data_IF_801608357880
#
_entry.id   IF_801608357880
#
_cell.length_a   1.000
_cell.length_b   1.000
_cell.length_c   1.000
_cell.angle_alpha   90.00
_cell.angle_beta   90.00
_cell.angle_gamma   90.00
#
_symmetry.space_group_name_H-M   'P 1'
#
loop_
_entity.id
_entity.type
_entity.pdbx_description
1 polymer ?
#
# COMPACT_ATOMS: atom_id res chain seq x y z
N UNK A 1 7.47 5.36 7.82
CA UNK A 1 6.21 6.25 8.39
C UNK A 1 5.55 5.30 8.24
N UNK A 2 4.49 4.97 7.19
CA UNK A 2 3.35 4.09 7.44
C UNK A 2 3.29 2.24 7.84
N UNK A 3 4.09 1.93 8.23
CA UNK A 3 4.52 0.34 8.30
C UNK A 3 4.78 0.75 9.98
N UNK A 4 4.97 1.64 10.45
CA UNK A 4 5.00 1.84 12.18
C UNK A 4 3.52 2.59 12.29
N UNK A 5 2.99 3.06 11.38
CA UNK A 5 1.77 3.38 11.74
C UNK A 5 0.75 1.80 12.04
N UNK A 6 0.47 1.75 11.04
CA UNK A 6 -0.43 0.44 10.77
C UNK A 6 -0.10 -0.81 11.92
N UNK A 7 1.15 -0.98 12.40
CA UNK A 7 1.54 -1.75 13.02
C UNK A 7 0.88 -1.08 14.75
N UNK A 8 1.19 0.30 15.15
CA UNK A 8 0.46 0.25 15.78
C UNK A 8 -0.58 0.48 16.28
N UNK A 9 -1.77 0.73 14.74
CA UNK A 9 -2.82 0.89 15.26
C UNK A 9 -3.56 -0.45 15.18
N UNK A 10 -2.56 -2.22 15.03
CA UNK A 10 -3.17 -2.84 15.38
C UNK A 10 -3.47 -3.22 16.87
N UNK A 11 -2.60 -2.54 17.55
CA UNK A 11 -2.34 -2.59 19.27
C UNK A 11 -3.31 -1.76 19.75
N UNK A 12 -3.25 -0.07 19.04
CA UNK A 12 -3.79 0.65 19.53
C UNK A 12 -4.24 1.74 18.80
N UNK A 13 -5.70 1.55 18.65
CA UNK A 13 -6.35 2.30 17.70
C UNK A 13 -6.06 3.71 17.54
N UNK A 14 -4.98 4.67 16.54
CA UNK A 14 -4.52 5.80 15.88
C UNK A 14 -5.75 6.70 16.27
N UNK A 15 -6.69 6.26 15.67
CA UNK A 15 -8.09 6.78 15.13
C UNK A 15 -9.48 5.91 15.93
N UNK A 16 -10.24 6.71 16.46
CA UNK A 16 -11.68 6.76 17.30
C UNK A 16 -12.68 6.96 16.71
N UNK A 17 -13.97 6.39 15.37
CA UNK A 17 -14.67 7.09 14.88
C UNK A 17 -14.52 7.87 14.18
N UNK A 18 -12.81 8.13 13.51
CA UNK A 18 -12.48 8.76 12.32
C UNK A 18 -12.19 10.20 12.70
N UNK A 19 -12.06 10.00 14.26
CA UNK A 19 -11.02 11.29 15.00
C UNK A 19 -9.70 10.33 15.50
N UNK A 20 -9.00 11.34 15.32
CA UNK A 20 -7.35 10.72 15.50
C UNK A 20 -7.76 11.00 17.40
N UNK A 21 -6.76 10.31 17.67
CA UNK A 21 -6.27 10.32 18.84
C UNK A 21 -5.22 10.99 19.36
N UNK A 22 -5.14 12.16 20.07
CA UNK A 22 -4.09 13.40 20.53
C UNK A 22 -2.97 12.19 20.83
N UNK A 23 -1.69 12.49 20.27
CA UNK A 23 -0.29 11.87 20.51
C UNK A 23 0.03 11.54 22.03
N UNK A 24 0.00 12.95 22.73
CA UNK A 24 -0.51 12.41 24.50
C UNK A 24 -0.99 12.10 24.95
N UNK A 25 -2.28 11.65 24.52
CA UNK A 25 -3.50 10.65 25.16
C UNK A 25 -2.66 9.11 24.90
N UNK A 26 -2.08 9.18 23.54
CA UNK A 26 -1.78 8.11 23.13
C UNK A 26 -0.55 7.82 24.15
N UNK A 27 0.12 8.24 24.52
CA UNK A 27 1.60 8.10 25.07
C UNK A 27 1.74 8.00 26.41
N UNK A 28 -0.09 8.33 27.12
CA UNK A 28 -0.22 7.88 28.47
C UNK A 28 -1.07 6.63 28.57
N UNK A 29 -1.08 5.86 27.17
CA UNK A 29 -1.89 4.65 27.52
C UNK A 29 -1.04 3.52 27.56
N UNK A 30 -0.94 2.44 28.62
CA UNK A 30 -0.13 1.24 28.63
C UNK A 30 -0.15 0.43 27.49
N UNK A 31 -1.00 0.19 26.81
CA UNK A 31 -1.19 -0.14 25.06
C UNK A 31 -0.40 0.31 24.29
N UNK A 32 -0.26 1.73 24.41
CA UNK A 32 0.60 2.09 23.09
C UNK A 32 2.16 2.24 23.93
N UNK A 33 2.65 2.08 24.59
CA UNK A 33 4.00 1.31 25.44
C UNK A 33 4.44 0.17 25.04
N UNK A 34 3.26 -0.94 25.60
CA UNK A 34 3.56 -2.19 24.97
C UNK A 34 3.60 -2.34 23.25
N UNK A 35 2.82 -1.10 22.45
CA UNK A 35 3.03 -1.85 21.36
C UNK A 35 4.00 -0.77 20.28
N UNK A 36 4.74 0.24 20.93
CA UNK A 36 6.02 0.76 20.71
C UNK A 36 6.90 -0.11 21.12
N UNK A 37 7.18 -1.16 21.98
CA UNK A 37 7.94 -2.21 22.52
C UNK A 37 7.90 -3.22 21.43
N UNK A 38 7.09 -3.76 21.25
CA UNK A 38 6.42 -4.80 19.87
C UNK A 38 6.94 -4.38 18.64
N UNK A 39 6.90 -3.52 18.81
CA UNK A 39 7.24 -2.38 17.09
C UNK A 39 8.79 -2.81 17.15
N UNK A 40 9.74 -2.44 18.19
CA UNK A 40 10.81 -2.12 18.55
C UNK A 40 11.42 -3.37 18.02
N UNK A 41 10.82 -4.50 19.06
CA UNK A 41 11.46 -5.86 18.58
C UNK A 41 11.35 -6.54 17.07
N UNK A 42 10.27 -6.53 17.06
CA UNK A 42 9.72 -6.70 15.49
C UNK A 42 10.93 -6.16 14.13
N UNK A 43 11.22 -4.83 14.81
CA UNK A 43 12.23 -3.87 13.67
C UNK A 43 13.57 -4.73 13.71
N UNK A 44 13.69 -5.04 14.97
CA UNK A 44 15.07 -6.16 15.16
C UNK A 44 15.13 -7.02 15.08
N UNK A 45 14.39 -7.83 13.95
CA UNK A 45 14.44 -9.04 13.28
C UNK A 45 14.42 -8.62 11.91
N UNK A 46 13.70 -7.20 11.17
CA UNK A 46 13.45 -7.35 10.01
C UNK A 46 15.24 -6.14 9.01
N UNK A 47 15.36 -6.17 8.09
CA UNK A 47 16.19 -5.59 7.47
C UNK A 47 15.62 -4.88 6.58
N UNK A 48 15.79 -3.76 6.97
CA UNK A 48 15.35 -1.88 6.55
C UNK A 48 15.87 -2.13 4.90
N UNK A 49 15.24 -1.80 4.31
CA UNK A 49 15.72 -1.55 2.79
C UNK A 49 15.69 -0.48 2.62
N UNK A 50 16.60 -0.03 1.87
CA UNK A 50 17.39 1.38 1.39
C UNK A 50 16.76 1.64 0.45
N UNK A 51 16.06 3.09 0.13
CA UNK A 51 14.91 3.93 -0.71
C UNK A 51 16.17 4.37 -2.02
N UNK A 52 15.93 3.93 -3.24
CA UNK A 52 14.47 3.47 -3.71
C UNK A 52 14.52 1.83 -3.34
N UNK A 53 13.67 1.08 -2.76
CA UNK A 53 13.70 -0.53 -3.04
C UNK A 53 13.35 -0.71 -3.22
N UNK A 54 14.63 -1.61 -4.17
CA UNK A 54 14.52 -2.69 -5.10
C UNK A 54 14.49 -4.21 -4.62
N UNK A 55 13.41 -5.13 -4.22
CA UNK A 55 13.87 -6.30 -3.60
C UNK A 55 14.08 -7.39 -4.81
N UNK A 56 14.23 -7.24 -5.86
CA UNK A 56 14.27 -8.02 -6.67
C UNK A 56 15.75 -9.10 -6.76
N UNK A 57 16.83 -8.21 -6.33
CA UNK A 57 18.17 -8.97 -6.06
C UNK A 57 18.03 -9.20 -4.79
N UNK A 58 17.50 -9.17 -3.87
CA UNK A 58 17.30 -9.87 -2.73
C UNK A 58 16.44 -11.11 -2.69
N UNK A 59 15.39 -11.15 -3.33
CA UNK A 59 14.50 -12.36 -3.49
C UNK A 59 15.32 -13.38 -4.10
N UNK A 60 16.17 -12.37 -5.63
CA UNK A 60 16.35 -14.01 -6.37
C UNK A 60 17.90 -14.74 -5.72
N UNK A 61 18.34 -14.08 -4.58
CA UNK A 61 19.08 -14.36 -4.22
C UNK A 61 19.00 -15.36 -2.89
N UNK A 62 17.56 -15.25 -2.22
CA UNK A 62 16.99 -16.00 -1.46
C UNK A 62 17.20 -15.47 -0.07
N UNK A 63 18.02 -13.68 0.58
CA UNK A 63 18.23 -12.95 1.54
C UNK A 63 16.89 -12.12 1.77
N UNK A 64 15.82 -12.22 1.11
CA UNK A 64 14.53 -11.97 1.55
C UNK A 64 13.56 -12.96 1.32
N UNK A 65 12.64 -13.69 2.62
CA UNK A 65 11.41 -14.41 2.36
C UNK A 65 10.20 -14.13 2.72
N UNK A 66 10.41 -12.83 3.35
CA UNK A 66 8.84 -12.25 3.17
C UNK A 66 9.16 -10.43 3.65
N UNK A 67 8.23 -9.76 2.74
CA UNK A 67 8.50 -7.93 2.61
C UNK A 67 7.25 -7.51 2.38
N UNK A 68 6.98 -6.31 2.68
CA UNK A 68 6.21 -5.75 2.93
C UNK A 68 6.51 -4.43 1.34
N UNK A 69 5.98 -5.07 0.38
CA UNK A 69 6.17 -4.58 -0.84
C UNK A 69 4.90 -4.45 -1.71
N UNK A 70 5.00 -3.48 -2.63
CA UNK A 70 4.44 -3.47 -4.19
C UNK A 70 3.88 -4.83 -4.60
N UNK A 71 2.31 -5.20 -4.37
CA UNK A 71 2.07 -6.13 -5.08
C UNK A 71 1.91 -6.45 -6.47
N UNK A 72 1.38 -5.49 -7.00
CA UNK A 72 1.27 -4.86 -8.21
C UNK A 72 2.70 -5.17 -9.09
N UNK A 73 3.88 -4.68 -8.82
CA UNK A 73 5.27 -4.81 -9.33
C UNK A 73 5.75 -6.35 -8.97
N UNK A 74 5.27 -6.60 -8.05
CA UNK A 74 5.89 -7.81 -7.39
C UNK A 74 5.30 -9.13 -8.62
N UNK A 75 4.04 -9.33 -8.39
CA UNK A 75 3.18 -10.17 -10.00
C UNK A 75 3.48 -9.57 -11.48
N UNK A 76 3.67 -8.65 -11.60
CA UNK A 76 3.79 -8.07 -12.69
C UNK A 76 5.66 -8.73 -13.30
N UNK A 77 6.32 -8.68 -12.26
CA UNK A 77 8.34 -8.68 -12.19
C UNK A 77 8.16 -10.29 -12.49
N UNK A 78 7.19 -11.41 -11.93
CA UNK A 78 7.21 -12.52 -12.17
C UNK A 78 6.76 -12.93 -13.72
N UNK A 79 5.58 -11.82 -13.73
CA UNK A 79 5.23 -11.93 -15.16
C UNK A 79 6.41 -11.62 -16.36
N UNK A 80 6.93 -10.83 -16.11
CA UNK A 80 8.18 -10.64 -17.28
C UNK A 80 9.63 -11.59 -16.73
N UNK A 81 9.50 -12.40 -15.63
CA UNK A 81 10.58 -13.59 -15.30
C UNK A 81 11.70 -13.28 -15.00
N UNK A 82 11.38 -11.35 -14.31
CA UNK A 82 12.69 -10.88 -13.38
C UNK A 82 12.37 -11.36 -11.68
N UNK A 83 11.54 -11.86 -11.33
CA UNK A 83 11.66 -12.43 -9.83
C UNK A 83 11.36 -14.10 -9.88
N UNK A 84 11.27 -15.18 -9.25
CA UNK A 84 11.44 -16.43 -8.97
C UNK A 84 9.54 -16.35 -9.05
N UNK A 85 9.17 -17.72 -9.67
CA UNK A 85 7.51 -17.82 -10.17
C UNK A 85 7.33 -17.92 -8.65
N UNK A 86 7.84 -18.34 -7.88
CA UNK A 86 7.03 -18.73 -6.59
C UNK A 86 6.33 -17.78 -5.77
N UNK A 87 6.86 -16.28 -5.99
CA UNK A 87 6.87 -15.68 -5.39
C UNK A 87 4.95 -15.34 -5.15
N UNK A 88 4.40 -15.52 -4.14
CA UNK A 88 2.82 -14.99 -4.07
C UNK A 88 2.61 -13.67 -3.12
N UNK A 89 1.34 -13.03 -3.33
CA UNK A 89 1.68 -11.48 -2.81
C UNK A 89 0.14 -12.18 -1.54
N UNK A 90 0.08 -11.34 -0.84
CA UNK A 90 -1.57 -11.70 0.21
C UNK A 90 -1.59 -10.31 0.73
N UNK A 91 -2.64 -10.19 1.34
CA UNK A 91 -3.00 -9.01 2.33
C UNK A 91 -2.50 -9.59 4.25
N UNK A 92 -2.64 -8.84 4.49
CA UNK A 92 -2.63 -8.17 5.71
C UNK A 92 -4.01 -8.23 6.08
N UNK A 93 -4.72 -9.52 7.30
CA UNK A 93 -5.55 -9.30 7.67
C UNK A 93 -6.20 -7.98 8.38
N UNK A 94 -5.29 -7.24 8.86
CA UNK A 94 -5.06 -6.17 9.67
C UNK A 94 -5.38 -5.02 9.01
N UNK A 95 -4.77 -5.31 7.36
CA UNK A 95 -4.61 -3.95 6.58
C UNK A 95 -3.11 -3.63 6.72
N UNK A 96 -3.29 -2.69 5.49
CA UNK A 96 -2.36 -2.21 5.04
C UNK A 96 -2.21 -0.64 4.29
N UNK A 97 -1.58 0.45 5.28
CA UNK A 97 -1.61 2.03 4.49
C UNK A 97 -1.06 1.84 3.28
N UNK A 98 -0.94 0.80 2.42
CA UNK A 98 -0.20 1.00 1.40
C UNK A 98 -1.50 0.52 0.32
N UNK A 99 -1.09 1.60 -0.64
CA UNK A 99 -2.75 1.83 -1.72
C UNK A 99 -2.04 2.97 -1.94
N UNK A 100 -2.12 3.61 -3.26
CA UNK A 100 -1.57 4.85 -4.44
C UNK A 100 -2.86 5.01 -5.08
N UNK A 101 -3.92 5.82 -5.09
CA UNK A 101 -4.65 6.57 -5.73
C UNK A 101 -4.48 6.90 -6.73
N UNK A 102 -4.78 6.39 -8.13
CA UNK A 102 -4.26 6.96 -9.07
C UNK A 102 -5.83 8.58 -9.87
N UNK A 103 -4.95 9.23 -10.28
CA UNK A 103 -5.70 10.01 -10.47
C UNK A 103 -5.67 11.02 -12.01
N UNK A 104 -6.47 10.93 -12.98
CA UNK A 104 -6.31 11.52 -14.06
C UNK A 104 -7.09 13.00 -14.05
N UNK A 105 -6.08 13.68 -14.11
CA UNK A 105 -5.93 15.50 -14.23
C UNK A 105 -5.84 16.12 -14.93
N UNK A 106 -6.97 17.22 -15.46
CA UNK A 106 -6.40 18.14 -16.75
C UNK A 106 -6.56 19.24 -15.99
N UNK A 107 -5.62 19.88 -16.55
CA UNK A 107 -5.10 21.46 -16.27
C UNK A 107 -6.54 22.26 -17.01
N UNK A 108 -7.13 23.26 -16.06
CA UNK A 108 -7.74 24.12 -16.22
C UNK A 108 -8.04 24.95 -17.55
N UNK A 109 -6.34 25.01 -17.72
CA UNK A 109 -5.94 26.07 -19.12
C UNK A 109 -5.42 25.74 -20.27
N UNK A 110 -6.11 23.95 -20.32
CA UNK A 110 -5.62 23.82 -21.85
C UNK A 110 -6.57 24.47 -22.89
N UNK A 111 -5.25 24.46 -23.85
CA UNK A 111 -6.56 25.44 -25.29
C UNK A 111 -7.55 24.51 -25.56
N UNK A 112 -8.40 24.99 -25.97
CA UNK A 112 -9.94 24.70 -26.28
C UNK A 112 -9.69 23.62 -27.00
N UNK A 113 -8.90 23.35 -28.11
CA UNK A 113 -8.65 22.64 -29.28
C UNK A 113 -8.03 20.92 -28.45
N UNK A 114 -7.78 20.65 -27.38
CA UNK A 114 -7.70 19.67 -26.88
C UNK A 114 -8.93 19.24 -25.95
N UNK A 115 -9.03 20.14 -25.44
CA UNK A 115 -10.31 19.61 -24.72
C UNK A 115 -11.10 18.59 -25.08
N UNK A 116 -11.74 18.33 -26.69
CA UNK A 116 -11.90 16.81 -27.08
C UNK A 116 -10.97 15.83 -26.60
N UNK A 117 -10.02 15.91 -27.29
CA UNK A 117 -8.79 14.89 -27.72
C UNK A 117 -8.79 14.61 -25.88
N UNK A 118 -8.17 15.30 -25.02
CA UNK A 118 -8.24 14.88 -24.05
C UNK A 118 -9.15 14.20 -23.25
N UNK A 119 -10.58 13.86 -23.45
CA UNK A 119 -11.60 13.79 -23.16
C UNK A 119 -11.56 12.13 -23.83
N UNK A 120 -11.27 11.77 -24.83
CA UNK A 120 -11.24 10.75 -25.80
C UNK A 120 -10.07 9.36 -24.86
N UNK A 121 -8.81 10.79 -24.40
CA UNK A 121 -7.85 9.35 -23.89
C UNK A 121 -8.63 8.99 -22.60
N UNK A 122 -8.93 9.86 -22.08
CA UNK A 122 -9.84 9.59 -20.43
C UNK A 122 -10.75 8.77 -20.81
N UNK A 123 -11.21 8.75 -21.81
CA UNK A 123 -12.47 7.50 -22.23
C UNK A 123 -12.04 6.19 -22.59
N UNK A 124 -11.02 6.19 -23.28
CA UNK A 124 -10.38 4.99 -23.76
C UNK A 124 -9.39 4.62 -22.45
N UNK A 125 -8.89 5.08 -21.56
CA UNK A 125 -8.05 4.55 -20.53
C UNK A 125 -9.00 4.43 -19.57
N UNK A 126 -10.04 4.65 -19.32
CA UNK A 126 -11.55 4.33 -18.51
C UNK A 126 -12.11 3.00 -18.81
N UNK A 127 -11.83 2.31 -20.47
CA UNK A 127 -12.83 1.86 -21.13
C UNK A 127 -12.79 0.09 -20.40
N UNK A 128 -13.72 -0.70 -20.58
CA UNK A 128 -13.89 -1.94 -20.19
C UNK A 128 -12.20 -2.27 -20.29
N UNK A 129 -12.24 -2.50 -21.67
CA UNK A 129 -10.62 -2.94 -22.14
C UNK A 129 -9.54 -2.66 -21.66
N UNK A 130 -9.28 -1.49 -21.26
CA UNK A 130 -7.86 -1.39 -21.07
C UNK A 130 -7.87 -1.63 -18.99
N UNK A 131 -9.48 -1.30 -18.57
CA UNK A 131 -9.30 -1.67 -17.03
C UNK A 131 -9.17 -3.32 -17.14
N UNK A 132 -9.72 -3.80 -17.65
CA UNK A 132 -9.31 -5.29 -17.79
C UNK A 132 -7.90 -5.54 -18.01
N UNK A 133 -7.09 -4.77 -19.04
CA UNK A 133 -5.70 -5.15 -18.93
C UNK A 133 -4.81 -4.47 -17.99
N UNK A 134 -5.44 -3.54 -17.46
CA UNK A 134 -4.49 -3.22 -16.01
C UNK A 134 -4.53 -4.16 -14.91
N UNK A 135 -5.95 -4.68 -14.53
CA UNK A 135 -5.55 -5.78 -13.60
C UNK A 135 -4.89 -7.20 -13.83
N UNK A 136 -5.15 -7.03 -15.36
CA UNK A 136 -5.12 -8.70 -15.47
C UNK A 136 -3.22 -8.78 -16.46
N UNK A 137 -2.58 -7.52 -16.31
CA UNK A 137 -1.24 -7.22 -17.23
C UNK A 137 -0.54 -6.64 -15.82
N UNK A 138 -0.86 -5.58 -15.22
CA UNK A 138 0.04 -4.89 -14.31
C UNK A 138 -0.36 -4.94 -13.12
N UNK A 139 -1.73 -6.01 -12.97
CA UNK A 139 -2.18 -6.14 -11.24
C UNK A 139 -2.63 -4.97 -10.75
N UNK A 140 -2.81 -4.01 -11.38
CA UNK A 140 -3.52 -2.63 -10.50
C UNK A 140 -4.79 -2.36 -10.05
N UNK A 141 -5.97 -2.53 -9.34
CA UNK A 141 -7.37 -2.29 -9.05
C UNK A 141 -7.85 -1.38 -10.13
N UNK A 142 -8.84 -1.72 -10.76
CA UNK A 142 -9.88 -1.05 -12.01
C UNK A 142 -10.48 0.67 -11.41
N UNK A 143 -10.07 1.59 -11.95
CA UNK A 143 -10.87 3.05 -11.80
C UNK A 143 -11.84 3.07 -12.03
N UNK A 144 -12.61 1.96 -12.55
CA UNK A 144 -14.01 2.06 -12.84
C UNK A 144 -14.72 0.51 -12.12
N UNK A 145 -16.19 0.84 -12.09
CA UNK A 145 -17.08 -0.28 -11.21
C UNK A 145 -17.20 -1.81 -12.62
N UNK A 146 -16.20 -2.06 -13.30
CA UNK A 146 -16.55 -3.61 -13.70
C UNK A 146 -16.14 -4.74 -13.09
N UNK A 147 -16.17 -5.07 -11.97
CA UNK A 147 -15.56 -6.68 -11.09
C UNK A 147 -16.38 -7.47 -11.52
N UNK A 148 -17.02 -8.00 -11.97
CA UNK A 148 -18.24 -8.18 -12.66
C UNK A 148 -17.24 -9.72 -13.99
N UNK A 149 -16.71 -8.29 -14.49
CA UNK A 149 -16.29 -8.36 -15.99
C UNK A 149 -14.69 -8.96 -16.01
N UNK A 150 -13.96 -9.09 -15.05
CA UNK A 150 -12.62 -8.91 -14.66
C UNK A 150 -12.66 -10.80 -15.01
N UNK A 151 -11.62 -11.76 -15.52
CA UNK A 151 -11.85 -13.01 -15.19
C UNK A 151 -11.50 -13.29 -14.03
N UNK A 152 -11.89 -14.54 -13.65
CA UNK A 152 -11.96 -15.20 -12.54
C UNK A 152 -10.64 -15.56 -12.10
N UNK A 153 -9.80 -16.17 -13.32
CA UNK A 153 -7.73 -15.97 -12.90
C UNK A 153 -7.01 -15.12 -11.56
N UNK A 154 -7.55 -13.65 -11.91
CA UNK A 154 -7.39 -12.59 -11.27
C UNK A 154 -7.86 -12.63 -9.77
N UNK A 155 -9.09 -13.31 -9.36
CA UNK A 155 -8.80 -13.19 -8.20
C UNK A 155 -8.65 -14.28 -7.20
N UNK A 156 -7.83 -15.58 -8.37
CA UNK A 156 -7.19 -16.44 -7.40
C UNK A 156 -5.85 -16.01 -7.31
N UNK A 157 -5.40 -14.98 -7.56
CA UNK A 157 -4.09 -14.81 -7.34
C UNK A 157 -4.13 -13.32 -6.12
N UNK A 158 -5.45 -12.77 -6.67
CA UNK A 158 -5.52 -11.35 -5.35
C UNK A 158 -6.84 -11.46 -4.97
N UNK A 159 -6.85 -10.33 -3.89
CA UNK A 159 -8.11 -10.17 -3.14
C UNK A 159 -9.14 -8.97 -3.79
N UNK A 160 -10.73 -9.16 -3.89
CA UNK A 160 -11.20 -8.63 -4.49
C UNK A 160 -10.93 -7.05 -3.87
N UNK A 161 -11.41 -6.03 -4.54
CA UNK A 161 -11.18 -4.64 -4.06
C UNK A 161 -11.52 -4.34 -2.85
N UNK A 162 -12.94 -5.01 -3.06
CA UNK A 162 -14.38 -4.29 -1.71
C UNK A 162 -13.66 -5.27 -0.51
N UNK A 163 -13.04 -6.31 -0.57
CA UNK A 163 -11.99 -6.96 0.43
C UNK A 163 -11.22 -6.19 1.28
N UNK A 164 -10.18 -5.97 0.29
CA UNK A 164 -9.26 -4.75 0.63
C UNK A 164 -9.68 -3.65 0.92
N UNK A 165 -10.71 -2.67 0.55
CA UNK A 165 -10.76 -1.79 1.28
C UNK A 165 -11.39 -1.77 3.05
N UNK A 166 -11.97 -2.70 3.17
CA UNK A 166 -12.67 -2.68 4.46
C UNK A 166 -11.58 -2.89 5.38
N UNK A 167 -10.46 -3.38 4.99
CA UNK A 167 -8.89 -3.63 5.80
C UNK A 167 -7.99 -2.70 5.98
N UNK A 168 -8.31 -1.45 5.00
CA UNK A 168 -7.35 -0.60 4.20
C UNK A 168 -7.34 0.27 5.74
N UNK A 169 -6.03 0.63 6.20
CA UNK A 169 -5.27 1.46 7.08
C UNK A 169 -5.56 2.92 6.50
N UNK A 170 -6.39 4.08 6.97
CA UNK A 170 -6.00 5.16 6.70
C UNK A 170 -5.38 5.93 7.49
N UNK A 171 -4.24 6.68 7.01
CA UNK A 171 -3.04 7.82 7.90
C UNK A 171 -4.09 8.67 8.16
N UNK A 172 -5.15 8.55 9.26
CA UNK A 172 -5.51 10.05 9.40
C UNK A 172 -5.16 10.60 10.55
N UNK A 173 -4.17 9.83 11.31
CA UNK A 173 -3.82 10.49 12.85
C UNK A 173 -1.82 11.30 12.21
N UNK A 174 -2.47 12.25 11.64
CA UNK A 174 -0.92 13.22 11.15
C UNK A 174 0.17 13.18 12.27
N UNK A 175 -0.55 13.76 13.36
CA UNK A 175 0.45 14.09 14.72
C UNK A 175 1.31 12.96 14.82
N UNK A 176 0.43 11.45 14.95
CA UNK A 176 1.71 10.55 14.86
C UNK A 176 2.80 9.98 14.11
N UNK A 177 2.18 10.14 12.52
CA UNK A 177 2.89 10.60 11.65
C UNK A 177 3.76 11.03 11.39
N UNK A 178 3.58 12.38 11.65
CA UNK A 178 4.95 13.14 12.09
C UNK A 178 6.16 13.47 13.20
N UNK A 179 5.16 12.15 14.06
CA UNK A 179 6.50 11.62 15.10
C UNK A 179 7.18 11.17 14.51
N UNK A 180 6.54 10.05 13.84
CA UNK A 180 7.45 8.82 13.52
C UNK A 180 8.74 9.41 12.35
N UNK A 181 7.93 10.46 11.63
CA UNK A 181 9.01 10.64 10.55
C UNK A 181 9.93 11.91 11.47
N UNK A 182 9.88 12.31 12.46
CA UNK A 182 10.68 13.51 13.35
C UNK A 182 11.65 12.58 13.98
N UNK A 183 11.06 11.27 14.58
CA UNK A 183 11.78 10.65 16.03
C UNK A 183 11.65 9.03 15.49
N UNK A 184 11.72 8.53 14.51
CA UNK A 184 11.23 7.15 14.67
C UNK A 184 12.82 6.42 14.48
N UNK A 185 13.74 7.20 13.72
CA UNK A 185 15.03 6.45 13.56
C UNK A 185 15.69 6.19 15.15
N UNK A 186 15.62 7.54 15.67
CA UNK A 186 16.05 7.51 16.76
C UNK A 186 15.02 6.86 18.60
N UNK A 187 13.61 6.60 17.98
CA UNK A 187 12.77 6.17 18.72
C UNK A 187 12.33 4.76 18.70
N UNK A 188 12.32 3.87 17.26
CA UNK A 188 12.06 2.73 17.05
C UNK A 188 12.99 1.49 16.38
N UNK A 189 14.80 2.28 16.07
CA UNK A 189 15.57 1.35 16.01
C UNK A 189 16.34 0.82 16.89
N UNK A 190 16.64 -0.39 17.20
CA UNK A 190 17.70 -0.99 17.89
C UNK A 190 19.16 0.19 17.84
N UNK A 191 19.96 0.53 19.12
CA UNK A 191 20.42 1.01 19.18
C UNK A 191 22.01 -0.20 18.96
#
# INVERSE_FOLDING_TARGET
RSLPYAFVNAFVPLAVNGKPVPLAELQAKPEYKDAIAKLKDFISYTKLANEPTNMFEDFNAGDTWIAVYAMDYSLWSISQGTMPPTIAAGSLSDGLPAGSDGYLVIPANIPDAYKPVVMKVINYLLSDDQQIRLITEMWQYTGTNIEDKVPDVVWRKIPKWAEVEKVRVRLDNKEFTDWVKAKGVEALLPK
#
